data_IF_476966147448
#
_entry.id   IF_476966147448
#
_cell.length_a   1.000
_cell.length_b   1.000
_cell.length_c   1.000
_cell.angle_alpha   90.00
_cell.angle_beta   90.00
_cell.angle_gamma   90.00
#
_symmetry.space_group_name_H-M   'P 1'
#
loop_
_entity.id
_entity.type
_entity.pdbx_description
1 polymer ?
#
# COMPACT_ATOMS: atom_id res chain seq x y z
N UNK A 1 63.10 47.54 26.32
CA UNK A 1 62.43 47.90 24.91
C UNK A 1 62.01 46.36 25.02
N UNK A 2 60.45 45.81 25.11
CA UNK A 2 59.66 44.74 24.94
C UNK A 2 59.31 44.38 23.65
N UNK A 3 59.32 43.82 22.82
CA UNK A 3 58.50 43.66 21.62
C UNK A 3 57.63 42.75 21.85
N UNK A 4 56.34 42.82 22.11
CA UNK A 4 55.18 42.33 21.86
C UNK A 4 55.21 41.77 20.58
N UNK A 5 54.93 40.57 20.00
CA UNK A 5 54.52 39.61 19.32
C UNK A 5 53.02 39.02 19.42
N UNK A 6 51.88 40.11 18.38
CA UNK A 6 51.06 39.93 18.42
C UNK A 6 50.65 38.60 17.25
N UNK A 7 49.92 36.96 17.62
CA UNK A 7 50.02 35.97 16.66
C UNK A 7 48.52 36.73 17.00
N UNK A 8 48.14 36.45 15.19
CA UNK A 8 47.01 36.47 14.20
C UNK A 8 46.40 34.88 14.14
N UNK A 9 46.06 34.51 14.73
CA UNK A 9 44.77 33.64 14.82
C UNK A 9 43.72 33.25 14.01
N UNK A 10 44.00 32.63 12.57
CA UNK A 10 42.97 32.78 11.49
C UNK A 10 42.19 31.49 11.81
N UNK A 11 41.15 31.32 12.39
CA UNK A 11 40.16 31.08 12.27
C UNK A 11 39.60 30.41 11.18
N UNK A 12 40.06 29.15 10.29
CA UNK A 12 39.19 29.31 8.52
C UNK A 12 37.74 28.13 9.13
N UNK A 13 36.39 28.60 9.20
CA UNK A 13 35.53 28.01 8.77
C UNK A 13 35.22 27.11 7.92
N UNK A 14 35.65 25.98 7.85
CA UNK A 14 35.50 24.82 6.72
C UNK A 14 34.12 24.50 7.04
N UNK A 15 33.39 25.27 5.89
CA UNK A 15 31.82 24.93 5.28
C UNK A 15 31.55 23.70 4.86
N UNK A 16 31.07 22.73 5.88
CA UNK A 16 30.61 21.76 5.02
C UNK A 16 29.00 21.56 4.32
N UNK A 17 29.40 21.94 3.10
CA UNK A 17 28.52 21.88 1.97
C UNK A 17 27.85 19.99 2.41
N UNK A 18 26.84 20.13 2.65
CA UNK A 18 26.02 18.89 2.48
C UNK A 18 25.44 18.77 1.29
N UNK A 19 25.77 18.22 0.72
CA UNK A 19 25.27 17.69 -0.96
C UNK A 19 24.30 16.92 -0.62
N UNK A 20 22.76 17.58 -0.89
CA UNK A 20 21.59 16.93 -0.70
C UNK A 20 22.09 15.85 -1.86
N UNK A 21 21.90 14.09 -1.78
CA UNK A 21 21.86 13.29 -2.87
C UNK A 21 20.79 13.31 -3.23
N UNK A 22 20.50 13.81 -4.49
CA UNK A 22 19.47 13.59 -5.53
C UNK A 22 19.57 11.97 -5.51
N UNK A 23 18.96 11.24 -5.08
CA UNK A 23 18.67 10.04 -5.22
C UNK A 23 17.68 9.59 -6.77
N UNK A 24 18.55 9.26 -7.99
CA UNK A 24 17.84 9.01 -9.59
C UNK A 24 16.69 8.86 -8.96
N UNK A 25 15.03 8.79 -9.61
CA UNK A 25 14.23 8.54 -9.54
C UNK A 25 14.26 7.06 -9.94
N UNK A 26 13.29 6.98 -8.91
CA UNK A 26 13.29 5.34 -8.26
C UNK A 26 12.02 4.77 -9.49
N UNK A 27 12.80 3.32 -10.31
CA UNK A 27 12.29 3.01 -11.43
C UNK A 27 10.62 1.98 -10.94
N UNK A 28 9.73 2.51 -11.58
CA UNK A 28 8.68 1.84 -11.51
C UNK A 28 9.08 0.14 -11.37
N UNK A 29 8.34 -0.70 -10.80
CA UNK A 29 8.55 -2.33 -11.32
C UNK A 29 7.15 -2.86 -10.89
N UNK A 30 6.72 -4.33 -11.90
CA UNK A 30 5.58 -4.34 -11.95
C UNK A 30 5.44 -5.47 -11.41
N UNK A 31 4.43 -5.91 -10.23
CA UNK A 31 4.23 -7.47 -9.71
C UNK A 31 3.27 -7.71 -10.58
N UNK A 32 3.82 -9.22 -10.48
CA UNK A 32 3.36 -10.39 -11.26
C UNK A 32 2.53 -11.44 -10.44
N UNK A 33 0.93 -11.64 -10.61
CA UNK A 33 0.68 -12.56 -9.60
C UNK A 33 -0.27 -13.51 -10.61
N UNK A 34 0.01 -14.65 -10.83
CA UNK A 34 -0.47 -15.21 -11.73
C UNK A 34 -0.79 -15.64 -13.06
N UNK A 35 -1.25 -15.60 -14.53
CA UNK A 35 -1.36 -15.25 -15.86
C UNK A 35 -1.49 -14.06 -16.12
N UNK A 36 -0.49 -13.46 -16.74
CA UNK A 36 -0.70 -11.97 -17.10
C UNK A 36 -1.93 -12.10 -18.31
N UNK A 37 -3.01 -10.80 -17.47
CA UNK A 37 -4.22 -10.54 -17.91
C UNK A 37 -3.93 -9.51 -19.36
N UNK A 38 -3.06 -8.67 -19.04
CA UNK A 38 -2.76 -7.56 -20.27
C UNK A 38 -3.63 -6.26 -20.00
N UNK A 39 -4.35 -6.27 -19.41
CA UNK A 39 -5.20 -5.04 -18.41
C UNK A 39 -4.76 -4.01 -17.65
N UNK A 40 -4.48 -4.79 -16.55
CA UNK A 40 -3.82 -3.96 -15.22
C UNK A 40 -2.91 -5.01 -14.71
N UNK A 41 -2.00 -3.89 -13.80
CA UNK A 41 -1.12 -5.31 -13.12
C UNK A 41 -1.37 -4.73 -11.59
N UNK A 42 -1.33 -6.41 -10.84
CA UNK A 42 -1.72 -6.76 -9.42
C UNK A 42 -1.31 -5.31 -9.00
N UNK A 43 0.15 -4.95 -8.82
CA UNK A 43 0.96 -3.90 -8.23
C UNK A 43 1.97 -3.25 -9.01
N UNK A 44 1.87 -2.20 -7.95
CA UNK A 44 3.28 -1.30 -8.77
C UNK A 44 4.11 -1.08 -8.36
N UNK A 45 5.16 -0.98 -7.97
CA UNK A 45 6.48 -0.68 -6.61
C UNK A 45 7.00 0.49 -7.23
N UNK A 46 7.19 1.50 -6.59
CA UNK A 46 7.80 3.01 -6.78
C UNK A 46 8.70 3.20 -5.43
N UNK A 47 10.04 3.30 -5.69
CA UNK A 47 10.48 3.25 -4.53
C UNK A 47 9.93 2.63 -3.75
N UNK A 48 9.89 2.69 -2.13
CA UNK A 48 9.52 1.80 -1.31
C UNK A 48 7.81 1.37 -0.84
N UNK A 49 7.31 2.01 -1.98
CA UNK A 49 6.00 2.30 -1.86
C UNK A 49 5.19 1.01 -2.90
N UNK A 50 4.20 0.36 -2.51
CA UNK A 50 3.79 -0.43 -3.31
C UNK A 50 1.97 -0.12 -3.35
N UNK A 51 1.46 -0.02 -4.55
CA UNK A 51 0.44 0.09 -5.16
C UNK A 51 -0.31 -1.04 -5.58
N UNK A 52 -1.49 -1.39 -4.77
CA UNK A 52 -1.90 -2.56 -5.27
C UNK A 52 -3.23 -2.15 -6.51
N UNK A 53 -3.63 -2.83 -7.25
CA UNK A 53 -4.81 -2.82 -7.90
C UNK A 53 -6.28 -3.31 -6.84
N UNK A 54 -7.40 -2.47 -7.29
CA UNK A 54 -8.40 -3.25 -6.44
C UNK A 54 -8.80 -4.86 -6.48
N UNK A 55 -9.01 -5.17 -5.52
CA UNK A 55 -9.15 -6.56 -5.52
C UNK A 55 -10.71 -7.08 -4.88
N UNK A 56 -11.36 -7.67 -5.94
CA UNK A 56 -12.62 -8.38 -5.31
C UNK A 56 -12.58 -9.25 -5.00
N UNK A 57 -13.49 -10.02 -4.16
CA UNK A 57 -13.56 -11.57 -3.71
C UNK A 57 -13.75 -12.64 -4.68
N UNK A 58 -13.59 -12.83 -5.96
CA UNK A 58 -13.50 -13.67 -6.53
C UNK A 58 -11.96 -14.84 -6.12
N UNK A 59 -12.66 -15.98 -5.88
CA UNK A 59 -11.66 -17.20 -5.86
C UNK A 59 -10.55 -16.99 -6.86
N UNK A 60 -9.72 -17.10 -7.09
CA UNK A 60 -8.70 -17.10 -8.31
C UNK A 60 -8.08 -18.48 -9.03
N UNK A 61 -8.98 -19.62 -8.63
CA UNK A 61 -8.85 -20.90 -8.90
C UNK A 61 -10.01 -21.14 -9.84
N UNK A 62 -11.18 -20.60 -9.23
CA UNK A 62 -12.87 -20.88 -9.82
C UNK A 62 -13.08 -19.99 -10.34
N UNK A 63 -12.75 -18.55 -10.56
CA UNK A 63 -13.02 -17.13 -11.07
C UNK A 63 -14.36 -17.00 -10.67
N UNK A 64 -15.19 -17.56 -9.38
CA UNK A 64 -16.38 -17.37 -9.50
C UNK A 64 -16.24 -16.61 -7.35
N UNK A 65 -17.36 -15.73 -7.40
CA UNK A 65 -17.41 -15.66 -5.73
C UNK A 65 -17.68 -16.74 -4.75
N UNK A 66 -17.42 -16.86 -3.13
CA UNK A 66 -17.58 -17.80 -2.92
C UNK A 66 -18.92 -17.63 -2.19
N UNK A 67 -19.75 -18.58 -1.78
CA UNK A 67 -20.78 -18.62 -1.15
C UNK A 67 -20.92 -18.08 0.04
N UNK A 68 -21.41 -17.75 0.72
CA UNK A 68 -21.96 -16.90 2.36
C UNK A 68 -22.03 -15.39 2.43
N UNK A 69 -22.32 -14.84 0.61
CA UNK A 69 -22.72 -13.21 0.93
C UNK A 69 -21.57 -12.63 1.23
N UNK A 70 -21.57 -11.33 2.05
CA UNK A 70 -20.59 -10.25 2.09
C UNK A 70 -19.47 -10.52 2.72
N UNK A 71 -19.67 -11.63 3.96
CA UNK A 71 -18.48 -11.99 4.55
C UNK A 71 -17.86 -12.82 3.94
N UNK A 72 -18.34 -13.69 3.35
CA UNK A 72 -17.27 -14.57 2.38
C UNK A 72 -16.63 -14.24 1.31
N UNK A 73 -17.07 -12.69 0.61
CA UNK A 73 -16.43 -11.90 -0.75
C UNK A 73 -15.41 -11.17 0.08
N UNK A 74 -15.89 -10.88 1.49
CA UNK A 74 -14.73 -9.78 2.26
C UNK A 74 -13.63 -10.56 2.59
N UNK A 75 -13.30 -11.94 3.10
CA UNK A 75 -12.68 -12.60 3.47
C UNK A 75 -11.74 -13.04 1.71
N UNK A 76 -12.89 -12.73 1.11
CA UNK A 76 -11.57 -13.59 -0.19
C UNK A 76 -11.00 -11.95 -0.75
N UNK A 77 -11.40 -11.24 -0.45
CA UNK A 77 -10.90 -10.03 -1.20
C UNK A 77 -9.39 -9.82 -0.07
N UNK A 78 -9.52 -9.96 0.98
CA UNK A 78 -8.48 -9.77 2.02
C UNK A 78 -7.48 -11.13 1.80
N UNK A 79 -7.87 -12.19 1.55
CA UNK A 79 -7.38 -13.17 0.63
C UNK A 79 -6.28 -12.99 -0.11
N UNK A 80 -6.63 -12.34 -1.11
CA UNK A 80 -6.40 -12.08 -2.73
C UNK A 80 -5.08 -10.84 -2.56
N UNK A 81 -5.92 -9.91 -1.51
CA UNK A 81 -4.96 -8.52 -0.98
C UNK A 81 -3.51 -8.89 0.18
N UNK A 82 -3.82 -9.92 0.17
CA UNK A 82 -2.52 -10.30 1.07
C UNK A 82 -1.46 -10.54 0.21
N UNK A 83 -2.25 -12.11 -0.91
CA UNK A 83 -1.31 -12.49 -1.88
C UNK A 83 -0.82 -11.80 -2.69
N UNK A 84 -1.47 -10.30 -3.09
CA UNK A 84 -0.57 -9.66 -4.11
C UNK A 84 0.63 -8.18 -3.18
N UNK A 85 0.09 -8.14 -1.99
CA UNK A 85 0.89 -7.40 -1.11
C UNK A 85 2.63 -8.80 -0.58
N UNK A 86 2.11 -9.90 -0.38
CA UNK A 86 3.29 -10.72 -0.18
C UNK A 86 4.56 -10.70 -1.39
N UNK A 87 3.90 -10.87 -2.89
CA UNK A 87 4.07 -10.97 -4.06
C UNK A 87 5.16 -10.02 -3.96
N UNK A 88 4.30 -8.46 -3.57
CA UNK A 88 5.57 -7.40 -3.51
C UNK A 88 6.27 -6.99 -2.68
N UNK A 89 6.36 -7.84 -1.81
CA UNK A 89 7.56 -7.71 -0.78
C UNK A 89 6.84 -7.67 0.48
N UNK A 90 6.33 -6.95 0.34
CA UNK A 90 5.16 -6.55 1.43
C UNK A 90 4.11 -7.30 2.54
N UNK A 91 3.34 -6.75 3.22
CA UNK A 91 2.48 -7.41 3.90
C UNK A 91 0.73 -6.75 4.61
N UNK A 92 0.12 -7.10 5.23
CA UNK A 92 -1.18 -6.33 5.79
C UNK A 92 -0.57 -5.74 6.73
N UNK A 93 0.40 -5.98 7.56
CA UNK A 93 1.13 -4.96 9.14
C UNK A 93 1.99 -4.01 8.18
N UNK A 94 2.03 -3.86 6.62
CA UNK A 94 3.04 -2.56 6.09
C UNK A 94 2.00 -2.17 5.60
N UNK A 95 0.60 -2.04 5.30
CA UNK A 95 -0.31 -1.10 4.61
C UNK A 95 -0.26 0.34 5.50
N UNK A 96 -0.24 1.05 4.86
CA UNK A 96 -0.20 2.78 4.71
C UNK A 96 -1.77 3.28 4.43
N UNK A 97 -2.24 3.08 3.73
CA UNK A 97 -4.00 3.16 2.93
C UNK A 97 -4.06 2.20 2.56
N UNK A 98 -5.50 2.79 3.18
CA UNK A 98 -6.69 1.27 2.06
C UNK A 98 -7.98 2.51 1.40
N UNK A 99 -8.20 2.06 0.17
CA UNK A 99 -9.97 2.65 0.16
C UNK A 99 -10.07 1.13 -0.40
N UNK A 100 -11.62 1.04 0.80
CA UNK A 100 -12.59 0.30 0.26
C UNK A 100 -14.18 0.66 -0.43
N UNK A 101 -14.32 0.11 -1.39
CA UNK A 101 -15.45 0.38 -2.37
C UNK A 101 -16.77 -0.55 -1.77
N UNK A 102 -17.78 -0.01 -1.57
CA UNK A 102 -19.09 -0.80 -1.42
C UNK A 102 -20.09 -0.82 -2.62
N UNK A 103 -20.55 -2.01 -2.52
CA UNK A 103 -21.89 -1.78 -3.60
C UNK A 103 -23.37 -1.38 -2.58
N UNK A 104 -23.16 -1.41 -1.93
CA UNK A 104 -23.78 -0.89 -0.71
C UNK A 104 -23.43 -0.54 0.73
N UNK A 105 -23.87 0.73 1.12
CA UNK A 105 -23.52 1.18 2.60
C UNK A 105 -23.81 0.28 3.43
N UNK A 106 -24.84 -0.23 3.62
CA UNK A 106 -25.11 -1.21 4.87
C UNK A 106 -24.65 -1.94 5.25
N UNK A 107 -23.84 -2.96 4.48
CA UNK A 107 -22.63 -3.23 4.60
C UNK A 107 -21.54 -2.63 5.56
N UNK A 108 -21.19 -1.23 5.59
CA UNK A 108 -20.60 -0.82 6.44
C UNK A 108 -19.59 -1.16 7.98
N UNK A 109 -21.68 -1.68 8.04
CA UNK A 109 -20.88 -2.38 10.27
C UNK A 109 -20.16 -3.54 10.01
N UNK A 110 -20.79 -4.72 9.06
CA UNK A 110 -20.40 -5.74 8.89
C UNK A 110 -18.85 -5.63 8.46
N UNK A 111 -18.75 -4.96 7.34
CA UNK A 111 -17.59 -4.63 6.98
C UNK A 111 -16.90 -3.95 8.02
N UNK A 112 -16.91 -3.26 8.97
CA UNK A 112 -15.76 -3.05 10.02
C UNK A 112 -15.43 -3.76 10.69
N UNK A 113 -16.54 -4.65 11.32
CA UNK A 113 -16.39 -5.45 12.21
C UNK A 113 -15.57 -6.84 11.60
N UNK A 114 -15.38 -7.09 10.57
CA UNK A 114 -14.52 -7.94 9.82
C UNK A 114 -12.76 -7.01 9.76
N UNK A 115 -13.44 -6.11 9.29
CA UNK A 115 -11.70 -5.31 8.93
C UNK A 115 -10.74 -4.80 10.33
N UNK A 116 -11.40 -4.84 11.19
CA UNK A 116 -10.69 -4.98 12.30
C UNK A 116 -9.83 -6.01 12.73
N UNK A 117 -10.14 -7.27 12.76
CA UNK A 117 -9.96 -8.39 12.88
C UNK A 117 -8.58 -8.86 11.81
N UNK A 118 -8.34 -8.34 10.57
CA UNK A 118 -7.67 -7.99 9.81
C UNK A 118 -5.90 -7.59 10.30
N UNK A 119 -6.01 -7.00 11.39
CA UNK A 119 -4.89 -5.92 11.84
C UNK A 119 -4.64 -6.83 13.33
N UNK A 120 -3.32 -6.83 13.65
CA UNK A 120 -2.51 -6.93 14.59
C UNK A 120 -2.66 -6.04 15.80
N UNK A 121 -2.17 -4.83 14.86
CA UNK A 121 -2.02 -3.50 15.38
C UNK A 121 -2.65 -2.61 14.90
N UNK A 122 -2.13 -1.41 14.91
CA UNK A 122 -2.48 0.06 14.45
C UNK A 122 -2.86 -0.50 12.94
N UNK A 123 -4.42 -0.24 12.36
CA UNK A 123 -4.56 -0.11 10.90
C UNK A 123 -4.36 1.08 10.20
N UNK A 124 -4.82 0.60 8.64
CA UNK A 124 -3.72 1.59 7.70
C UNK A 124 -4.84 2.94 7.79
N UNK A 125 -4.40 4.04 7.41
CA UNK A 125 -5.42 4.94 6.81
C UNK A 125 -6.69 4.84 6.02
N UNK A 126 -7.83 4.50 6.04
CA UNK A 126 -8.75 4.36 5.20
C UNK A 126 -9.92 5.16 4.78
N UNK A 127 -9.98 5.18 3.72
CA UNK A 127 -11.72 5.92 2.88
C UNK A 127 -12.48 4.65 2.82
N UNK A 128 -13.90 4.99 2.73
CA UNK A 128 -14.79 4.23 2.43
C UNK A 128 -15.78 4.65 1.90
N UNK A 129 -16.69 4.38 0.67
CA UNK A 129 -17.52 4.81 -0.24
C UNK A 129 -18.12 3.95 -0.67
N UNK A 130 -19.60 4.37 -0.89
CA UNK A 130 -20.37 4.24 -1.55
C UNK A 130 -20.55 3.70 -3.52
N UNK A 131 -20.32 3.05 -4.42
CA UNK A 131 -20.28 3.27 -5.52
C UNK A 131 -20.95 2.70 -6.44
N UNK A 132 -21.41 3.18 -7.84
CA UNK A 132 -22.50 2.96 -8.15
C UNK A 132 -22.77 1.07 -8.72
N UNK A 133 -21.34 0.64 -8.89
CA UNK A 133 -21.53 -0.86 -9.27
C UNK A 133 -20.11 -1.51 -9.06
N UNK A 134 -19.50 -2.49 -9.23
CA UNK A 134 -17.86 -2.77 -8.75
C UNK A 134 -18.32 -3.92 -9.86
N UNK A 135 -17.03 -4.28 -10.37
CA UNK A 135 -16.62 -5.26 -11.43
C UNK A 135 -17.58 -6.62 -11.30
N UNK A 136 -17.97 -7.07 -11.85
CA UNK A 136 -18.87 -8.87 -12.06
C UNK A 136 -19.87 -8.54 -10.59
N UNK A 137 -20.31 -7.84 -10.14
CA UNK A 137 -21.20 -7.29 -9.09
C UNK A 137 -20.89 -7.94 -8.11
N UNK A 138 -19.39 -7.08 -7.46
CA UNK A 138 -19.19 -7.81 -6.05
C UNK A 138 -19.53 -6.79 -4.93
N UNK A 139 -19.49 -7.09 -3.87
CA UNK A 139 -20.42 -6.23 -3.11
C UNK A 139 -19.22 -5.70 -2.01
N UNK A 140 -18.09 -5.67 -2.73
CA UNK A 140 -16.87 -5.30 -2.31
C UNK A 140 -15.62 -5.69 -3.02
N UNK A 141 -14.74 -3.93 -2.82
CA UNK A 141 -13.47 -4.13 -3.95
C UNK A 141 -12.59 -3.31 -2.68
N UNK A 142 -11.62 -3.47 -2.24
CA UNK A 142 -10.22 -3.01 -1.91
C UNK A 142 -8.93 -2.58 -2.60
N UNK A 143 -8.26 -1.19 -2.64
CA UNK A 143 -6.97 -1.35 -3.17
C UNK A 143 -6.34 -0.70 -1.71
N UNK A 144 -5.16 -0.94 -1.88
CA UNK A 144 -3.93 -0.34 -0.89
C UNK A 144 -3.10 0.08 -1.37
N UNK A 145 -2.44 0.87 -0.72
CA UNK A 145 -0.96 1.60 -0.64
C UNK A 145 0.02 0.57 0.38
N UNK A 146 0.77 0.37 0.46
CA UNK A 146 2.01 -0.16 1.61
C UNK A 146 3.32 -0.03 1.28
N UNK A 147 4.03 -0.12 1.89
CA UNK A 147 5.60 -0.26 2.46
C UNK A 147 5.84 -1.29 2.21
N UNK A 148 7.44 -1.40 1.40
CA UNK A 148 8.17 -2.76 1.45
C UNK A 148 8.47 -3.05 3.17
N UNK A 149 8.91 -4.58 3.05
CA UNK A 149 9.55 -5.15 4.24
C UNK A 149 11.02 -4.30 4.84
#
# INVERSE_FOLDING_TARGET
MKRLILTFVTITCIGVYAVGQTTAPSKRRVVKTGPPNGIFSPAIIVGDLVFTSGQIGLDPKTGQFPEGGFEAQFNQVFKNLTAVLEASGSGVDHMVKATVFLADMNDYNAMNDLYRKQFKGDPPARTTVQVARLPRDARIEIEAVAVLK
#
